data_IF_803240132452
#
_entry.id   IF_803240132452
#
_cell.length_a   1.000
_cell.length_b   1.000
_cell.length_c   1.000
_cell.angle_alpha   90.00
_cell.angle_beta   90.00
_cell.angle_gamma   90.00
#
_symmetry.space_group_name_H-M   'P 1'
#
loop_
_entity.id
_entity.type
_entity.pdbx_description
1 polymer ?
#
# COMPACT_ATOMS: atom_id res chain seq x y z
N UNK A 1 32.44 8.77 -10.35
CA UNK A 1 31.21 7.07 -10.37
C UNK A 1 31.32 6.95 -8.92
N UNK A 2 30.02 7.27 -8.18
CA UNK A 2 30.14 6.83 -6.69
C UNK A 2 29.87 5.55 -6.00
N UNK A 3 30.49 5.50 -5.44
CA UNK A 3 30.92 4.11 -4.44
C UNK A 3 30.66 3.31 -3.69
N UNK A 4 29.01 3.28 -4.05
CA UNK A 4 28.21 1.90 -3.00
C UNK A 4 27.77 1.19 -3.94
N UNK A 5 27.52 -0.23 -3.40
CA UNK A 5 27.12 -1.42 -4.09
C UNK A 5 25.46 -0.80 -3.89
N UNK A 6 24.86 -1.06 -4.63
CA UNK A 6 22.94 -0.48 -5.14
C UNK A 6 22.15 -1.52 -4.20
N UNK A 7 23.25 -2.90 -4.58
CA UNK A 7 22.58 -4.45 -3.66
C UNK A 7 22.59 -4.11 -2.41
N UNK A 8 23.65 -3.61 -1.74
CA UNK A 8 23.75 -3.54 0.23
C UNK A 8 23.06 -2.06 0.68
N UNK A 9 22.16 -1.20 -0.39
CA UNK A 9 21.09 -0.11 -0.41
C UNK A 9 19.87 -1.04 0.36
N UNK A 10 19.31 0.01 1.15
CA UNK A 10 18.05 -0.47 2.34
C UNK A 10 16.92 -0.69 0.74
N UNK A 11 15.96 -1.56 0.52
CA UNK A 11 14.99 -1.31 -0.22
C UNK A 11 13.71 0.40 -0.23
N UNK A 12 13.62 0.98 -1.36
CA UNK A 12 12.69 2.12 -1.17
C UNK A 12 11.35 1.34 -1.09
N UNK A 13 10.68 1.72 -0.13
CA UNK A 13 9.19 1.48 -0.29
C UNK A 13 8.16 2.30 -0.94
N UNK A 14 6.51 2.31 -0.60
CA UNK A 14 5.92 3.51 -1.13
C UNK A 14 4.67 3.21 -0.51
N UNK A 15 4.45 4.45 0.38
CA UNK A 15 3.43 4.92 1.23
C UNK A 15 2.29 5.09 0.14
N UNK A 16 0.94 4.42 0.20
CA UNK A 16 -0.23 4.01 -0.24
C UNK A 16 -1.10 5.08 0.19
N UNK A 17 -0.91 5.83 2.03
CA UNK A 17 -2.35 6.59 2.18
C UNK A 17 -3.21 7.07 1.44
N UNK A 18 -2.54 8.32 -0.05
CA UNK A 18 -3.10 9.10 -0.56
C UNK A 18 -3.70 8.44 -1.74
N UNK A 19 -3.36 7.22 -2.05
CA UNK A 19 -4.19 6.15 -2.93
C UNK A 19 -5.85 6.42 -2.76
N UNK A 20 -5.60 6.31 -1.08
CA UNK A 20 -7.42 5.97 -0.62
C UNK A 20 -7.75 7.58 0.05
N UNK A 21 -7.01 8.24 0.56
CA UNK A 21 -7.24 9.62 1.47
C UNK A 21 -7.88 10.53 0.99
N UNK A 22 -6.86 10.83 -0.49
CA UNK A 22 -7.40 12.04 -1.32
C UNK A 22 -9.01 12.71 -1.51
N UNK A 23 -8.89 13.77 -1.85
CA UNK A 23 -10.21 14.19 -1.70
C UNK A 23 -11.10 13.81 -3.64
N UNK A 24 -10.05 13.90 -4.51
CA UNK A 24 -9.93 13.62 -5.74
C UNK A 24 -9.05 12.48 -6.06
N UNK A 25 -9.88 11.09 -5.17
CA UNK A 25 -8.81 9.83 -5.46
C UNK A 25 -9.54 9.01 -7.02
N UNK A 26 -8.96 8.81 -7.45
CA UNK A 26 -9.36 8.44 -8.71
C UNK A 26 -8.62 6.56 -8.72
N UNK A 27 -9.42 5.58 -8.90
CA UNK A 27 -9.56 4.41 -8.68
C UNK A 27 -8.24 3.67 -9.89
N UNK A 28 -8.40 3.95 -11.41
CA UNK A 28 -8.04 3.92 -12.73
C UNK A 28 -6.26 4.48 -12.42
N UNK A 29 -6.82 6.04 -12.16
CA UNK A 29 -5.46 6.67 -11.57
C UNK A 29 -4.56 5.73 -10.72
N UNK A 30 -4.92 5.61 -9.34
CA UNK A 30 -3.90 4.52 -7.80
C UNK A 30 -3.32 3.43 -8.75
N UNK A 31 -3.86 2.68 -9.77
CA UNK A 31 -3.41 1.71 -10.12
C UNK A 31 -2.54 1.70 -10.97
N UNK A 32 -2.92 2.82 -11.61
CA UNK A 32 -1.63 3.07 -12.85
C UNK A 32 -0.01 3.59 -12.02
N UNK A 33 -0.37 4.19 -11.08
CA UNK A 33 0.90 4.53 -10.07
C UNK A 33 1.25 3.40 -9.41
N UNK A 34 0.47 2.16 -8.99
CA UNK A 34 0.75 1.01 -8.25
C UNK A 34 1.79 0.33 -9.24
N UNK A 35 1.14 -0.01 -10.21
CA UNK A 35 1.90 -0.31 -11.61
C UNK A 35 3.48 0.17 -11.90
N UNK A 36 3.01 1.22 -11.88
CA UNK A 36 4.20 2.34 -12.32
C UNK A 36 5.37 2.14 -11.05
N UNK A 37 4.95 1.75 -9.72
CA UNK A 37 6.06 1.65 -8.99
C UNK A 37 6.49 0.30 -9.01
N UNK A 38 5.75 -0.78 -8.85
CA UNK A 38 5.96 -2.40 -9.47
C UNK A 38 7.09 -2.29 -10.53
N UNK A 39 6.92 -1.62 -11.62
CA UNK A 39 7.56 -1.78 -12.84
C UNK A 39 9.13 -1.16 -12.66
N UNK A 40 8.87 0.06 -11.30
CA UNK A 40 9.88 0.37 -11.19
C UNK A 40 10.81 -0.23 -9.80
N UNK A 41 10.04 -1.39 -9.88
CA UNK A 41 11.14 -2.49 -8.52
C UNK A 41 10.85 -1.84 -7.43
N UNK A 42 9.79 -1.18 -6.72
CA UNK A 42 9.26 -1.14 -5.68
C UNK A 42 8.66 -2.19 -5.20
N UNK A 43 8.92 -2.97 -3.98
CA UNK A 43 8.50 -4.30 -3.47
C UNK A 43 7.80 -3.77 -2.42
N UNK A 44 8.33 -2.76 -1.79
CA UNK A 44 7.09 -3.01 -0.29
C UNK A 44 5.83 -1.78 -0.67
N UNK A 45 5.10 -2.19 -0.42
CA UNK A 45 3.91 -1.43 -0.22
C UNK A 45 3.43 -1.07 1.42
N UNK A 46 3.14 0.15 1.60
CA UNK A 46 2.84 0.50 3.17
C UNK A 46 1.40 1.27 2.88
N UNK A 47 0.55 0.44 3.95
CA UNK A 47 -0.97 0.69 3.55
C UNK A 47 -1.65 0.33 5.09
N UNK A 48 -2.77 0.21 5.61
CA UNK A 48 -3.62 0.37 6.75
C UNK A 48 -5.04 0.17 6.56
N UNK A 49 -5.87 -0.84 7.38
CA UNK A 49 -7.09 -0.19 7.52
C UNK A 49 -7.95 1.07 7.49
N UNK A 50 -7.09 1.61 8.49
CA UNK A 50 -7.30 2.96 8.40
C UNK A 50 -7.15 3.71 7.00
N UNK A 51 -6.95 3.45 5.85
CA UNK A 51 -6.55 4.28 4.85
C UNK A 51 -7.67 4.07 3.82
N UNK A 52 -8.62 5.37 4.08
CA UNK A 52 -9.96 5.38 3.95
C UNK A 52 -10.18 6.77 4.18
N UNK A 53 -11.22 7.40 3.24
CA UNK A 53 -12.19 8.32 3.94
C UNK A 53 -12.60 8.07 5.00
N UNK A 54 -13.19 7.29 5.48
CA UNK A 54 -13.90 7.45 7.04
C UNK A 54 -14.02 5.30 7.74
N UNK A 55 -14.25 5.51 8.44
CA UNK A 55 -14.62 3.93 9.10
C UNK A 55 -15.71 3.15 8.08
N UNK A 56 -16.39 3.75 7.08
CA UNK A 56 -17.56 3.06 6.08
C UNK A 56 -16.40 2.57 5.58
N UNK A 57 -15.17 3.05 4.79
CA UNK A 57 -14.46 3.14 3.76
C UNK A 57 -13.04 2.09 4.45
N UNK A 58 -12.83 1.65 5.62
CA UNK A 58 -11.93 0.77 6.27
C UNK A 58 -11.69 -0.07 4.86
N UNK A 59 -10.25 -0.36 4.97
CA UNK A 59 -9.71 -1.29 3.97
C UNK A 59 -9.73 -0.84 2.86
N UNK A 60 -10.24 0.43 2.49
CA UNK A 60 -9.73 0.63 0.80
C UNK A 60 -8.67 0.52 -0.04
N UNK A 61 -7.59 1.03 0.92
CA UNK A 61 -6.52 0.82 -0.01
C UNK A 61 -5.84 -0.66 0.43
N UNK A 62 -5.85 -1.65 0.79
CA UNK A 62 -6.13 -2.67 0.71
C UNK A 62 -6.50 -3.43 -0.62
N UNK A 63 -8.06 -3.00 -0.62
CA UNK A 63 -8.46 -3.66 -1.64
C UNK A 63 -8.03 -3.06 -3.33
N UNK A 64 -7.84 -1.61 -3.11
CA UNK A 64 -7.16 -1.45 -4.21
C UNK A 64 -5.70 -1.83 -4.29
N UNK A 65 -4.73 -2.06 -3.84
CA UNK A 65 -3.63 -2.70 -3.86
C UNK A 65 -3.80 -4.25 -4.22
N UNK A 66 -4.50 -4.95 -3.91
CA UNK A 66 -5.00 -6.52 -3.92
C UNK A 66 -5.19 -6.37 -5.93
N UNK A 67 -6.15 -5.19 -6.01
CA UNK A 67 -6.73 -5.29 -7.47
C UNK A 67 -5.80 -4.89 -8.38
N UNK A 68 -4.50 -3.84 -8.23
CA UNK A 68 -3.82 -3.44 -8.64
C UNK A 68 -2.68 -4.64 -8.91
N UNK A 69 -2.49 -5.69 -8.21
CA UNK A 69 -1.46 -6.33 -7.67
C UNK A 69 -2.59 -7.43 -8.64
N UNK A 70 -3.29 -7.97 -9.03
CA UNK A 70 -4.45 -8.70 -9.65
C UNK A 70 -4.07 -8.57 -10.86
N UNK A 71 -3.89 -7.01 -11.78
CA UNK A 71 -4.15 -6.80 -13.17
C UNK A 71 -2.73 -6.43 -13.59
N UNK A 72 -1.39 -6.67 -12.72
CA UNK A 72 -0.37 -6.13 -13.19
C UNK A 72 0.33 -7.59 -13.67
N UNK A 73 0.71 -7.29 -14.50
CA UNK A 73 1.57 -8.48 -15.71
C UNK A 73 3.01 -8.57 -15.38
N UNK A 74 3.85 -7.68 -14.47
CA UNK A 74 5.09 -7.55 -14.37
C UNK A 74 5.94 -9.30 -13.59
N UNK A 75 7.03 -8.87 -13.30
CA UNK A 75 7.67 -10.43 -12.37
C UNK A 75 7.38 -10.64 -11.05
N UNK A 76 5.89 -11.07 -10.50
CA UNK A 76 5.94 -11.20 -9.01
C UNK A 76 7.11 -12.09 -8.39
N UNK A 77 8.54 -12.19 -8.57
CA UNK A 77 8.94 -12.91 -7.38
C UNK A 77 9.29 -12.10 -6.18
N UNK A 78 9.26 -10.95 -5.99
CA UNK A 78 9.96 -10.08 -5.12
C UNK A 78 8.49 -9.23 -4.37
N UNK A 79 7.14 -9.76 -4.83
CA UNK A 79 6.11 -8.76 -3.81
C UNK A 79 5.79 -9.18 -2.65
N UNK A 80 6.27 -8.40 -1.48
CA UNK A 80 6.18 -8.63 -0.20
C UNK A 80 4.95 -7.80 0.01
N UNK A 81 3.59 -8.00 0.45
CA UNK A 81 2.69 -7.58 0.79
C UNK A 81 2.71 -7.41 2.45
N UNK A 82 3.16 -6.21 3.42
CA UNK A 82 3.39 -6.07 4.96
C UNK A 82 1.35 -6.13 4.63
N UNK A 83 0.75 -6.95 5.19
CA UNK A 83 -0.17 -6.73 6.10
C UNK A 83 -0.41 -6.07 7.64
N UNK A 84 -0.78 -4.95 8.09
CA UNK A 84 -1.13 -4.94 9.46
C UNK A 84 -1.75 -6.47 10.10
N UNK A 85 -1.13 -6.91 11.10
CA UNK A 85 -2.06 -7.75 11.98
C UNK A 85 -2.82 -7.10 12.75
N UNK A 86 -3.74 -7.34 12.51
CA UNK A 86 -5.33 -7.07 13.19
C UNK A 86 -4.96 -7.76 14.74
N UNK A 87 -5.25 -6.49 15.90
CA UNK A 87 -4.79 -6.99 17.15
C UNK A 87 -6.80 -7.26 17.33
N UNK A 88 -6.89 -8.10 17.82
CA UNK A 88 -8.00 -8.13 18.82
C UNK A 88 -8.23 -7.03 20.14
N UNK A 89 -9.26 -6.14 19.70
CA UNK A 89 -9.90 -5.56 21.15
C UNK A 89 -8.65 -4.81 21.46
N UNK A 90 -9.50 -3.34 21.45
CA UNK A 90 -9.74 -2.15 21.94
C UNK A 90 -10.67 -1.13 21.47
N UNK A 91 -11.69 -1.21 21.73
CA UNK A 91 -12.72 -0.40 21.65
C UNK A 91 -13.55 -0.33 22.98
N UNK A 92 -12.90 0.25 24.13
CA UNK A 92 -13.22 0.69 25.15
C UNK A 92 -14.47 1.22 25.58
N UNK A 93 -15.78 0.37 25.78
CA UNK A 93 -16.89 1.23 26.34
C UNK A 93 -16.51 1.94 27.72
N UNK A 94 -16.86 3.40 27.19
CA UNK A 94 -16.91 4.60 28.54
C UNK A 94 -18.24 4.39 28.87
N UNK A 95 -17.54 4.45 30.56
CA UNK A 95 -18.65 4.04 31.15
C UNK A 95 -19.25 5.69 31.29
N UNK A 96 -21.18 5.45 31.46
CA UNK A 96 -21.42 7.40 32.07
C UNK A 96 -21.40 7.01 33.83
#
# INVERSE_FOLDING_TARGET
MWPFDLAALPPIGMGCMRLSTAPDRDEACAIGVLHAALDAGITVLDTAAAYGWDANDAGHNERLIASALATWNGDRGFTRPTRERRSPRACGRSPR
#
